data_IF_250675993844
#
_entry.id   IF_250675993844
#
_cell.length_a   1.000
_cell.length_b   1.000
_cell.length_c   1.000
_cell.angle_alpha   90.00
_cell.angle_beta   90.00
_cell.angle_gamma   90.00
#
_symmetry.space_group_name_H-M   'P 1'
#
loop_
_entity.id
_entity.type
_entity.pdbx_description
1 polymer ?
#
# COMPACT_ATOMS: atom_id res chain seq x y z
N UNK A 1 -4.91 -35.84 3.29
CA UNK A 1 -6.38 -35.11 3.92
C UNK A 1 -5.41 -33.34 3.17
N UNK A 2 -5.16 -33.16 2.22
CA UNK A 2 -4.37 -31.99 2.26
C UNK A 2 -4.38 -31.14 0.70
N UNK A 3 -5.44 -31.28 -0.72
CA UNK A 3 -5.75 -30.98 -1.24
C UNK A 3 -7.03 -29.80 -1.09
N UNK A 4 -7.97 -30.27 -0.80
CA UNK A 4 -8.94 -29.58 -0.61
C UNK A 4 -8.62 -28.51 0.48
N UNK A 5 -7.48 -28.00 1.05
CA UNK A 5 -7.10 -27.16 2.07
C UNK A 5 -6.38 -26.03 1.37
N UNK A 6 -5.51 -26.67 0.41
CA UNK A 6 -4.67 -25.46 -0.58
C UNK A 6 -5.70 -25.10 -1.68
N UNK A 7 -6.71 -25.62 -2.40
CA UNK A 7 -7.54 -24.76 -2.98
C UNK A 7 -8.27 -23.96 -1.97
N UNK A 8 -8.97 -24.17 -0.87
CA UNK A 8 -9.32 -23.21 -0.02
C UNK A 8 -8.84 -22.10 -0.13
N UNK A 9 -7.54 -22.23 0.72
CA UNK A 9 -6.64 -20.88 0.78
C UNK A 9 -6.00 -20.30 -0.48
N UNK A 10 -6.03 -21.35 -1.60
CA UNK A 10 -5.55 -20.32 -2.79
C UNK A 10 -6.52 -19.48 -3.10
N UNK A 11 -8.25 -19.72 -3.06
CA UNK A 11 -9.53 -18.91 -3.40
C UNK A 11 -9.11 -17.98 -2.65
N UNK A 12 -9.36 -18.39 -0.88
CA UNK A 12 -9.41 -16.74 -0.15
C UNK A 12 -8.44 -15.99 -0.50
N UNK A 13 -7.24 -16.63 -0.52
CA UNK A 13 -6.13 -15.70 -1.14
C UNK A 13 -6.51 -14.54 -2.35
N UNK A 14 -6.57 -15.47 -3.00
CA UNK A 14 -7.32 -14.79 -4.23
C UNK A 14 -8.40 -13.64 -4.10
N UNK A 15 -9.47 -13.34 -3.35
CA UNK A 15 -10.67 -13.02 -2.50
C UNK A 15 -10.02 -11.64 -1.97
N UNK A 16 -9.03 -11.88 -1.60
CA UNK A 16 -8.24 -11.23 -0.11
C UNK A 16 -7.75 -10.32 -0.89
N UNK A 17 -6.90 -10.72 -1.87
CA UNK A 17 -5.99 -10.08 -2.68
C UNK A 17 -6.76 -8.52 -3.51
N UNK A 18 -7.93 -9.32 -4.22
CA UNK A 18 -8.75 -8.41 -4.90
C UNK A 18 -9.76 -7.07 -4.10
N UNK A 19 -9.98 -7.41 -2.90
CA UNK A 19 -10.17 -6.91 -2.15
C UNK A 19 -9.13 -5.50 -1.52
N UNK A 20 -7.91 -6.24 -1.13
CA UNK A 20 -6.89 -4.98 -0.62
C UNK A 20 -6.35 -4.13 -1.93
N UNK A 21 -6.63 -5.00 -2.79
CA UNK A 21 -5.75 -3.52 -3.56
C UNK A 21 -7.09 -2.64 -3.83
N UNK A 22 -8.08 -3.35 -4.40
CA UNK A 22 -9.52 -2.23 -4.52
C UNK A 22 -9.25 -1.22 -3.32
N UNK A 23 -9.21 -1.93 -2.06
CA UNK A 23 -9.51 -0.46 -0.52
C UNK A 23 -7.89 0.52 -1.07
N UNK A 24 -7.03 -0.22 -1.35
CA UNK A 24 -5.60 0.57 -1.16
C UNK A 24 -5.99 1.66 -1.95
N UNK A 25 -6.04 1.24 -3.21
CA UNK A 25 -6.48 2.74 -4.27
C UNK A 25 -6.95 3.50 -3.95
N UNK A 26 -8.12 3.60 -2.47
CA UNK A 26 -9.29 4.59 -2.37
C UNK A 26 -7.91 5.33 -0.50
N UNK A 27 -7.50 3.95 -0.18
CA UNK A 27 -6.71 4.68 0.52
C UNK A 27 -6.20 5.98 0.15
N UNK A 28 -5.04 5.20 -1.15
CA UNK A 28 -3.61 6.31 -1.55
C UNK A 28 -4.74 7.20 -1.82
N UNK A 29 -5.64 7.22 -2.98
CA UNK A 29 -6.52 8.68 -3.44
C UNK A 29 -6.65 9.20 -2.70
N UNK A 30 -7.23 8.98 -1.25
CA UNK A 30 -7.69 9.69 -0.12
C UNK A 30 -6.35 10.12 0.44
N UNK A 31 -5.44 9.98 0.56
CA UNK A 31 -4.40 10.82 0.95
C UNK A 31 -3.43 11.86 -0.12
N UNK A 32 -3.59 11.35 -0.97
CA UNK A 32 -3.18 11.86 -1.98
C UNK A 32 -4.11 13.71 -2.43
N UNK A 33 -5.63 13.38 -1.89
CA UNK A 33 -6.41 14.27 -1.75
C UNK A 33 -6.38 15.28 -0.30
N UNK A 34 -5.80 14.78 0.34
CA UNK A 34 -5.50 15.51 1.64
C UNK A 34 -4.04 16.02 2.09
N UNK A 35 -2.97 15.29 0.87
CA UNK A 35 -1.52 16.33 1.00
C UNK A 35 -2.12 17.33 -0.21
N UNK A 36 -3.35 17.58 -0.70
CA UNK A 36 -3.44 18.88 -1.68
C UNK A 36 -3.12 18.66 -3.05
N UNK A 37 -3.31 17.09 -3.32
CA UNK A 37 -2.74 16.76 -4.65
C UNK A 37 -3.43 16.18 -6.12
N UNK A 38 -3.22 16.63 -7.34
CA UNK A 38 -3.96 15.47 -8.35
C UNK A 38 -4.34 13.61 -7.86
N UNK A 39 -5.10 13.60 -7.75
CA UNK A 39 -5.22 11.90 -7.84
C UNK A 39 -4.89 11.43 -9.31
N UNK A 40 -5.32 12.53 -10.52
CA UNK A 40 -5.39 11.41 -11.42
C UNK A 40 -4.84 10.58 -12.05
N UNK A 41 -2.88 10.80 -12.33
CA UNK A 41 -2.19 10.33 -12.36
C UNK A 41 -2.23 8.81 -11.44
N UNK A 42 -2.17 8.92 -10.52
CA UNK A 42 -2.54 7.74 -9.06
C UNK A 42 -3.72 6.56 -9.96
N UNK A 43 -4.77 7.72 -10.61
CA UNK A 43 -5.80 6.67 -10.54
C UNK A 43 -5.74 5.98 -12.27
N UNK A 44 -5.18 6.50 -12.95
CA UNK A 44 -4.93 6.32 -14.14
C UNK A 44 -3.68 4.99 -14.29
N UNK A 45 -2.50 5.32 -13.27
CA UNK A 45 -1.83 4.28 -13.16
C UNK A 45 -2.42 2.17 -12.63
N UNK A 46 -3.22 2.95 -11.73
CA UNK A 46 -3.78 1.98 -10.34
C UNK A 46 -4.63 1.12 -11.76
N UNK A 47 -5.44 1.95 -12.65
CA UNK A 47 -6.55 1.29 -13.99
C UNK A 47 -5.47 0.58 -14.97
N UNK A 48 -4.01 0.90 -14.92
CA UNK A 48 -3.72 0.28 -16.53
C UNK A 48 -2.88 -0.82 -16.00
N UNK A 49 -2.09 -0.49 -14.89
CA UNK A 49 -0.81 -1.57 -14.49
C UNK A 49 -0.63 -1.60 -13.22
N UNK A 50 -0.98 -1.16 -12.35
CA UNK A 50 -0.57 -1.31 -10.74
C UNK A 50 -1.51 -1.96 -10.10
N UNK A 51 -2.88 -2.05 -10.01
CA UNK A 51 -3.47 -2.65 -9.69
C UNK A 51 -3.33 -4.16 -10.21
N UNK A 52 -2.57 -4.79 -11.39
CA UNK A 52 -2.33 -5.81 -11.37
C UNK A 52 -1.60 -6.57 -11.38
N UNK A 53 -0.32 -5.56 -10.87
CA UNK A 53 1.26 -5.52 -10.43
C UNK A 53 0.98 -5.78 -8.92
N UNK A 54 0.02 -4.91 -7.88
CA UNK A 54 -0.19 -5.19 -6.31
C UNK A 54 -0.56 -6.65 -6.31
N UNK A 55 -1.71 -6.72 -7.01
CA UNK A 55 -2.66 -7.72 -6.98
C UNK A 55 -2.09 -9.59 -7.30
N UNK A 56 -1.01 -9.37 -8.18
CA UNK A 56 -0.27 -10.28 -8.58
C UNK A 56 0.42 -11.07 -7.36
N UNK A 57 1.56 -9.49 -7.16
CA UNK A 57 2.16 -10.06 -6.23
C UNK A 57 1.71 -10.51 -4.75
N UNK A 58 0.52 -10.07 -4.09
CA UNK A 58 -0.32 -10.56 -3.23
C UNK A 58 -0.40 -11.80 -3.19
N UNK A 59 -1.44 -11.96 -4.47
CA UNK A 59 -1.61 -13.19 -4.77
C UNK A 59 -0.94 -14.47 -4.60
N UNK A 60 0.15 -14.55 -5.08
CA UNK A 60 1.65 -14.87 -4.82
C UNK A 60 2.36 -14.74 -3.41
N UNK A 61 1.69 -14.16 -2.31
CA UNK A 61 2.35 -13.80 -1.09
C UNK A 61 4.06 -12.94 -1.04
N UNK A 62 3.67 -12.54 -2.20
CA UNK A 62 5.36 -11.55 -2.14
C UNK A 62 5.21 -10.09 -1.77
N UNK A 63 4.06 -9.46 -1.98
CA UNK A 63 4.07 -7.94 -1.64
C UNK A 63 4.33 -8.04 0.04
N UNK A 64 5.24 -7.01 0.50
CA UNK A 64 5.31 -6.72 1.51
C UNK A 64 5.30 -5.25 2.27
N UNK A 65 5.14 -4.52 1.19
CA UNK A 65 4.99 -3.14 1.27
C UNK A 65 4.28 -2.79 -0.20
N UNK A 66 3.09 -1.61 0.29
CA UNK A 66 3.01 -0.86 -0.74
C UNK A 66 2.96 0.73 -0.28
N UNK A 67 4.19 1.54 -1.20
CA UNK A 67 4.38 2.55 -0.33
C UNK A 67 4.01 4.19 -1.41
N UNK A 68 3.73 4.75 -0.84
CA UNK A 68 3.83 6.24 -1.39
C UNK A 68 4.95 7.73 -0.72
N UNK A 69 5.30 8.00 -1.93
CA UNK A 69 6.48 8.85 -1.57
C UNK A 69 6.19 10.41 -2.00
N UNK A 70 6.43 11.46 -1.04
CA UNK A 70 5.91 12.79 -1.44
C UNK A 70 6.97 13.37 -1.75
N UNK A 71 7.47 13.90 -3.06
CA UNK A 71 8.67 14.73 -3.26
C UNK A 71 8.98 15.91 -3.97
N UNK A 72 9.99 16.48 -3.64
CA UNK A 72 9.88 18.09 -4.60
C UNK A 72 10.60 17.53 -5.77
N UNK A 73 10.76 17.95 -7.04
CA UNK A 73 11.16 17.37 -8.35
C UNK A 73 12.68 17.64 -7.94
N UNK A 74 13.42 16.71 -8.47
CA UNK A 74 15.06 16.79 -7.99
C UNK A 74 15.49 16.67 -6.91
N UNK A 75 14.61 15.92 -5.37
CA UNK A 75 15.14 15.62 -4.17
C UNK A 75 15.77 14.51 -4.60
N UNK A 76 16.56 13.49 -3.44
CA UNK A 76 16.68 12.43 -3.21
C UNK A 76 16.44 12.49 -1.85
N UNK A 77 15.47 13.32 -1.76
CA UNK A 77 14.76 13.19 0.25
C UNK A 77 12.82 13.04 -0.23
N UNK A 78 12.13 12.33 0.64
CA UNK A 78 11.12 12.12 0.38
C UNK A 78 10.47 13.50 1.64
N UNK A 79 9.60 14.56 1.16
CA UNK A 79 9.43 15.38 2.18
C UNK A 79 7.83 14.71 2.86
N UNK A 80 7.48 13.52 2.41
CA UNK A 80 6.54 12.61 3.30
C UNK A 80 6.41 11.26 3.10
N UNK A 81 6.38 10.47 3.28
CA UNK A 81 6.07 8.57 3.33
C UNK A 81 4.78 8.21 3.86
N UNK A 82 4.05 7.26 3.13
CA UNK A 82 3.75 6.58 3.75
C UNK A 82 4.29 4.83 3.00
N UNK A 83 3.63 3.82 4.02
CA UNK A 83 4.11 2.33 4.33
C UNK A 83 2.82 1.91 4.44
N UNK A 84 2.67 0.66 3.64
CA UNK A 84 1.66 0.29 4.18
C UNK A 84 2.03 -0.79 3.91
N UNK A 85 2.75 -1.82 5.17
CA UNK A 85 3.48 -2.96 5.33
C UNK A 85 1.94 -4.36 5.43
N UNK A 86 2.14 -5.49 4.59
CA UNK A 86 1.49 -6.04 3.97
C UNK A 86 1.67 -7.37 4.88
N UNK A 87 0.70 -7.76 5.58
CA UNK A 87 1.30 -9.64 6.13
C UNK A 87 0.29 -10.79 5.55
N UNK A 88 0.24 -11.79 5.85
CA UNK A 88 -0.90 -12.90 5.09
C UNK A 88 -0.89 -13.53 6.56
N UNK A 89 -1.40 -13.49 7.97
CA UNK A 89 -1.52 -13.83 8.72
C UNK A 89 -2.23 -13.31 9.73
N UNK A 90 -3.72 -13.47 8.40
CA UNK A 90 -5.42 -12.71 8.88
C UNK A 90 -5.92 -13.77 9.59
N UNK A 91 -5.70 -15.06 9.78
CA UNK A 91 -6.01 -16.24 10.04
C UNK A 91 -7.59 -16.00 11.21
N UNK A 92 -7.42 -15.14 12.36
CA UNK A 92 -8.15 -14.94 13.15
C UNK A 92 -9.36 -13.52 12.52
N UNK A 93 -9.70 -13.15 11.63
CA UNK A 93 -10.05 -12.17 11.05
C UNK A 93 -11.37 -12.81 10.62
N UNK A 94 -12.60 -12.85 10.91
CA UNK A 94 -13.58 -13.38 10.07
C UNK A 94 -14.71 -12.49 8.85
N UNK A 95 -14.41 -11.38 9.25
CA UNK A 95 -14.65 -10.38 8.32
C UNK A 95 -13.82 -9.38 7.55
N UNK A 96 -14.36 -9.24 6.38
CA UNK A 96 -13.02 -8.27 5.41
C UNK A 96 -13.69 -6.78 5.73
N UNK A 97 -12.98 -6.00 6.47
CA UNK A 97 -12.76 -4.62 6.80
C UNK A 97 -11.67 -3.93 6.20
N UNK A 98 -12.05 -2.17 6.20
CA UNK A 98 -11.14 -1.06 5.96
C UNK A 98 -11.97 0.21 7.11
N UNK A 99 -10.95 0.45 7.53
CA UNK A 99 -11.09 1.60 8.71
C UNK A 99 -10.91 3.12 8.27
N UNK A 100 -11.64 3.34 7.28
CA UNK A 100 -10.86 4.52 6.37
C UNK A 100 -11.37 6.18 7.42
N UNK A 101 -12.05 6.29 8.28
CA UNK A 101 -11.98 7.19 10.09
C UNK A 101 -10.75 7.05 9.99
N UNK A 102 -10.51 5.80 10.73
CA UNK A 102 -9.10 5.59 11.50
C UNK A 102 -7.89 6.00 10.76
N UNK A 103 -8.09 5.47 9.49
CA UNK A 103 -6.99 6.32 8.53
C UNK A 103 -7.14 7.15 8.52
N UNK A 104 -7.77 8.72 8.19
CA UNK A 104 -7.82 10.12 7.99
C UNK A 104 -7.51 10.55 9.29
N UNK A 105 -7.93 9.98 10.29
CA UNK A 105 -7.18 10.83 11.78
C UNK A 105 -5.37 10.44 11.79
N UNK A 106 -5.56 9.63 11.28
CA UNK A 106 -3.70 10.13 10.91
C UNK A 106 -3.19 11.11 10.18
N UNK A 107 -4.24 11.81 9.42
CA UNK A 107 -3.56 12.38 8.59
C UNK A 107 -2.96 13.57 9.33
N UNK A 108 -3.99 14.02 10.07
CA UNK A 108 -3.80 15.57 10.77
C UNK A 108 -2.08 15.07 11.55
N UNK A 109 -1.66 13.84 11.81
CA UNK A 109 -0.30 13.70 12.85
C UNK A 109 0.26 13.97 11.76
N UNK A 110 0.49 13.93 10.44
CA UNK A 110 1.41 13.71 9.15
C UNK A 110 1.53 14.78 8.46
N UNK A 111 3.19 14.95 8.04
CA UNK A 111 3.43 16.34 7.61
C UNK A 111 2.39 16.46 6.19
N UNK A 112 1.73 17.46 6.18
CA UNK A 112 1.81 17.60 4.43
C UNK A 112 2.47 18.13 3.81
N UNK A 113 2.75 17.76 2.53
CA UNK A 113 4.00 18.18 1.61
C UNK A 113 3.80 19.46 1.52
N UNK A 114 5.52 20.03 0.70
CA UNK A 114 5.05 21.30 0.88
C UNK A 114 4.75 22.03 -0.94
N UNK A 115 3.89 22.83 -1.23
CA UNK A 115 3.47 23.24 -2.35
C UNK A 115 4.47 22.51 -3.53
N UNK A 116 4.51 22.32 -4.80
CA UNK A 116 5.01 22.08 -5.91
C UNK A 116 5.60 20.33 -5.47
N UNK A 117 5.35 19.37 -4.36
CA UNK A 117 5.28 18.67 -4.57
C UNK A 117 5.14 17.48 -5.27
N UNK A 118 5.51 16.55 -6.08
CA UNK A 118 5.11 15.54 -6.83
C UNK A 118 4.68 13.97 -6.22
N UNK A 119 4.18 12.86 -6.15
CA UNK A 119 4.40 11.74 -5.80
C UNK A 119 4.27 10.45 -6.88
N UNK A 120 5.08 9.17 -5.96
CA UNK A 120 5.18 8.40 -6.14
C UNK A 120 4.96 6.84 -5.46
N UNK A 121 3.92 6.31 -6.22
CA UNK A 121 3.55 4.58 -5.53
C UNK A 121 4.90 3.47 -5.99
N UNK A 122 5.24 2.98 -5.11
CA UNK A 122 6.10 2.01 -5.18
C UNK A 122 5.49 0.07 -4.02
N UNK A 123 5.74 -0.84 -5.14
CA UNK A 123 5.38 -1.97 -4.52
C UNK A 123 6.94 -2.67 -3.93
N UNK A 124 6.68 -2.67 -2.42
CA UNK A 124 8.33 -3.28 -2.13
C UNK A 124 7.61 -5.25 -2.30
N UNK A 125 8.20 -5.69 -2.44
CA UNK A 125 7.98 -6.92 -2.59
C UNK A 125 9.38 -8.19 -2.21
N UNK A 126 9.31 -9.73 -1.27
CA UNK A 126 10.01 -10.03 -1.10
C UNK A 126 10.86 -11.00 -2.43
N UNK A 127 12.30 -11.60 -2.05
CA UNK A 127 13.15 -11.74 -2.62
C UNK A 127 11.99 -13.81 -3.68
N UNK A 128 12.24 -13.51 -4.91
CA UNK A 128 11.97 -14.82 -5.57
C UNK A 128 10.19 -14.29 -6.00
N UNK A 129 10.13 -12.76 -5.62
CA UNK A 129 8.57 -12.23 -6.62
C UNK A 129 8.19 -12.62 -8.13
N UNK A 130 7.67 -13.07 -8.79
CA UNK A 130 7.21 -12.93 -10.19
C UNK A 130 7.77 -11.65 -10.63
N UNK A 131 7.94 -11.49 -11.82
CA UNK A 131 7.59 -10.19 -12.83
C UNK A 131 6.62 -9.91 -12.55
N UNK A 132 6.27 -8.28 -12.48
CA UNK A 132 4.96 -7.29 -12.28
C UNK A 132 4.85 -6.82 -13.55
N UNK A 133 6.30 -6.60 -14.64
CA UNK A 133 6.68 -5.35 -15.67
C UNK A 133 6.97 -3.89 -15.17
N UNK A 134 6.98 -3.83 -14.16
CA UNK A 134 7.65 -2.21 -13.16
C UNK A 134 9.03 -2.51 -13.30
N UNK A 135 9.60 -0.95 -13.74
CA UNK A 135 11.36 -0.74 -13.12
C UNK A 135 11.26 -0.51 -11.84
N UNK A 136 12.43 -1.20 -11.65
CA UNK A 136 12.98 -1.20 -10.43
C UNK A 136 13.65 0.46 -10.09
N UNK A 137 13.23 0.63 -8.35
CA UNK A 137 13.55 1.89 -8.13
C UNK A 137 14.00 1.70 -6.84
N UNK A 138 14.99 2.35 -6.60
CA UNK A 138 15.33 2.63 -4.52
C UNK A 138 14.48 3.80 -3.76
N UNK A 139 13.90 3.74 -3.39
CA UNK A 139 13.12 4.47 -2.27
C UNK A 139 14.10 5.98 -1.79
N UNK A 140 13.35 6.79 -1.60
CA UNK A 140 13.87 8.26 -1.74
C UNK A 140 14.59 8.19 0.06
N UNK A 141 15.47 8.79 0.31
CA UNK A 141 16.00 9.25 1.09
C UNK A 141 15.03 9.97 2.14
N UNK A 142 14.97 9.08 3.52
CA UNK A 142 13.79 9.69 4.95
C UNK A 142 14.55 10.94 5.70
N UNK A 143 15.64 11.32 5.39
CA UNK A 143 16.01 12.47 6.28
C UNK A 143 15.96 12.58 7.47
N UNK A 144 15.47 13.61 7.78
CA UNK A 144 15.37 13.67 9.26
C UNK A 144 13.32 12.88 10.02
N UNK A 145 12.67 12.30 9.03
CA UNK A 145 11.68 11.65 8.93
C UNK A 145 11.65 10.25 9.78
N UNK A 146 10.87 10.18 11.04
CA UNK A 146 10.82 9.19 11.91
C UNK A 146 9.32 8.27 11.56
N UNK A 147 9.60 6.88 11.35
CA UNK A 147 8.06 6.32 11.92
C UNK A 147 7.70 6.48 12.58
N UNK A 148 6.36 6.61 12.37
CA UNK A 148 5.11 6.61 13.16
C UNK A 148 4.06 5.29 12.57
N UNK A 149 3.79 4.35 13.52
CA UNK A 149 2.63 3.82 12.84
C UNK A 149 1.02 4.37 13.38
N UNK A 150 0.82 3.62 13.05
CA UNK A 150 -0.99 4.45 12.52
C UNK A 150 -1.49 2.96 12.61
N UNK A 151 -1.28 1.80 12.67
CA UNK A 151 -2.60 0.46 13.58
C UNK A 151 -2.54 0.20 12.29
N UNK A 152 -3.65 -1.07 11.85
CA UNK A 152 -4.20 -2.31 10.92
C UNK A 152 -5.65 -0.98 10.01
N UNK A 153 -5.52 -0.93 8.59
CA UNK A 153 -6.04 -0.08 7.81
C UNK A 153 -6.76 -1.13 7.22
N UNK A 154 -6.61 -2.02 6.76
CA UNK A 154 -7.21 -3.24 6.53
C UNK A 154 -6.94 -4.31 7.04
N UNK A 155 -8.11 -5.20 6.82
CA UNK A 155 -7.90 -6.46 7.57
C UNK A 155 -9.00 -7.46 6.75
N UNK A 156 -8.34 -8.37 6.33
CA UNK A 156 -9.08 -9.80 5.56
C UNK A 156 -8.75 -10.98 6.50
N UNK A 157 -9.39 -12.18 6.09
CA UNK A 157 -9.12 -13.62 6.85
C UNK A 157 -7.62 -14.16 6.21
N UNK A 158 -6.63 -13.07 5.70
CA UNK A 158 -5.80 -13.77 4.93
C UNK A 158 -4.45 -12.61 4.90
N UNK A 159 -4.95 -11.70 4.22
CA UNK A 159 -4.17 -10.36 3.72
C UNK A 159 -4.50 -9.15 4.74
N UNK A 160 -3.34 -8.19 5.76
CA UNK A 160 -3.47 -7.38 6.03
C UNK A 160 -3.03 -6.37 5.89
N UNK A 161 -3.34 -5.37 6.19
CA UNK A 161 -2.39 -4.24 5.39
C UNK A 161 -2.65 -3.08 7.00
N UNK A 162 -1.37 -2.70 7.19
CA UNK A 162 -1.21 -1.57 8.72
C UNK A 162 -0.79 -0.02 7.83
N UNK A 163 -0.50 0.60 7.95
CA UNK A 163 0.18 1.92 8.22
C UNK A 163 1.04 2.52 8.63
N UNK A 164 1.87 3.09 8.28
CA UNK A 164 2.81 4.09 8.70
C UNK A 164 2.72 5.29 8.40
N UNK A 165 3.83 6.27 9.13
CA UNK A 165 3.86 7.29 8.46
C UNK A 165 5.19 8.26 8.70
N UNK A 166 5.86 8.74 7.93
CA UNK A 166 6.83 9.64 8.15
C UNK A 166 6.68 10.92 8.74
N UNK A 167 7.15 11.54 9.84
CA UNK A 167 7.39 12.73 10.52
C UNK A 167 8.54 12.89 11.31
#
# INVERSE_FOLDING_TARGET
MSVANTYAQSYARTQTAIFVADKMRNLMKTLVLDAGLNPTALMDAWSKWLYDAARKLMETGHLTNLIIEFYQPGSAEACGRWDFPIRYDGADIDDMWVDVDYFRQSFAKAPRPPAGCSYRVLLQHAPGAPSVGLATVQLMGLGSLAAREAGTVIATPDIMASATYYK
#
